data_IF_422509208118
#
_entry.id   IF_422509208118
#
_cell.length_a   1.000
_cell.length_b   1.000
_cell.length_c   1.000
_cell.angle_alpha   90.00
_cell.angle_beta   90.00
_cell.angle_gamma   90.00
#
_symmetry.space_group_name_H-M   'P 1'
#
loop_
_entity.id
_entity.type
_entity.pdbx_description
1 polymer ?
#
# COMPACT_ATOMS: atom_id res chain seq x y z
N UNK A 1 5.19 15.02 -0.75
CA UNK A 1 4.51 13.17 -1.06
C UNK A 1 3.33 12.57 0.17
N UNK A 2 2.33 13.02 -0.32
CA UNK A 2 1.45 12.22 0.47
C UNK A 2 0.30 10.77 0.00
N UNK A 3 0.44 10.27 1.01
CA UNK A 3 -0.33 8.75 0.93
C UNK A 3 -1.85 8.96 1.97
N UNK A 4 -2.74 9.00 0.96
CA UNK A 4 -3.86 8.85 1.63
C UNK A 4 -4.24 7.16 1.11
N UNK A 5 -4.92 6.70 2.45
CA UNK A 5 -4.86 5.46 2.73
C UNK A 5 -6.40 5.01 3.19
N UNK A 6 -7.00 3.78 3.15
CA UNK A 6 -7.92 3.35 3.92
C UNK A 6 -7.68 2.03 4.30
N UNK A 7 -7.71 1.63 5.73
CA UNK A 7 -7.07 0.32 6.57
C UNK A 7 -8.70 -0.06 7.00
N UNK A 8 -9.53 -0.93 6.87
CA UNK A 8 -10.48 -1.78 8.10
C UNK A 8 -9.43 -1.90 9.90
N UNK A 9 -10.71 -2.67 10.67
CA UNK A 9 -10.04 -2.85 11.85
C UNK A 9 -8.86 -4.13 11.69
N UNK A 10 -8.50 -4.97 10.37
CA UNK A 10 -7.46 -5.66 10.41
C UNK A 10 -6.22 -5.07 10.38
N UNK A 11 -6.08 -4.00 10.03
CA UNK A 11 -4.91 -3.41 9.71
C UNK A 11 -3.97 -3.35 8.88
N UNK A 12 -4.36 -4.07 7.94
CA UNK A 12 -3.17 -5.05 6.82
C UNK A 12 -2.39 -3.39 5.75
N UNK A 13 -3.74 -3.11 5.49
CA UNK A 13 -3.26 -1.37 4.53
C UNK A 13 -2.39 -0.80 5.13
N UNK A 14 -2.85 -0.72 6.57
CA UNK A 14 -2.19 0.55 7.58
C UNK A 14 -1.06 -0.46 8.34
N UNK A 15 -0.75 -1.06 8.43
CA UNK A 15 0.40 -1.89 8.41
C UNK A 15 1.77 -1.43 7.30
N UNK A 16 1.23 -2.45 6.03
CA UNK A 16 2.06 -1.68 4.48
C UNK A 16 1.89 -0.41 4.12
N UNK A 17 1.31 0.96 4.50
CA UNK A 17 1.77 2.44 4.39
C UNK A 17 3.12 2.20 5.55
N UNK A 18 2.81 2.41 6.62
CA UNK A 18 3.36 2.46 8.12
C UNK A 18 5.03 1.83 7.54
N UNK A 19 4.85 0.70 7.10
CA UNK A 19 6.37 0.15 6.32
C UNK A 19 6.62 1.31 5.04
N UNK A 20 5.91 1.87 4.76
CA UNK A 20 6.62 2.07 3.17
C UNK A 20 6.90 3.57 4.21
N UNK A 21 6.69 4.09 5.22
CA UNK A 21 7.10 5.14 5.71
C UNK A 21 6.83 6.77 5.36
N UNK A 22 5.92 6.98 4.20
CA UNK A 22 6.07 8.46 3.58
C UNK A 22 5.03 8.82 4.36
N UNK A 23 5.01 10.27 4.30
CA UNK A 23 3.67 10.84 4.81
C UNK A 23 2.60 10.17 4.35
N UNK A 24 1.54 10.23 5.47
CA UNK A 24 0.02 9.56 4.97
C UNK A 24 -0.88 10.29 6.27
N UNK A 25 -1.91 10.12 5.20
CA UNK A 25 -3.56 10.39 6.16
C UNK A 25 -4.16 9.48 5.38
N UNK A 26 -4.97 8.93 6.60
CA UNK A 26 -5.79 7.55 6.41
C UNK A 26 -7.46 8.49 6.28
N UNK A 27 -8.36 7.65 5.82
CA UNK A 27 -9.64 7.99 5.45
C UNK A 27 -10.10 7.75 6.69
N UNK A 28 -11.05 8.13 7.12
CA UNK A 28 -11.97 7.48 8.58
C UNK A 28 -12.61 6.71 8.33
N UNK A 29 -12.46 5.89 9.17
CA UNK A 29 -13.27 3.74 9.75
C UNK A 29 -15.01 4.51 10.06
N UNK A 30 -15.08 4.86 11.24
CA UNK A 30 -16.33 5.24 11.24
C UNK A 30 -16.45 6.69 11.01
N UNK A 31 -18.34 6.60 10.71
CA UNK A 31 -19.07 7.85 10.31
C UNK A 31 -19.08 9.19 10.94
N UNK A 32 -18.86 8.48 12.18
CA UNK A 32 -18.58 9.32 13.43
C UNK A 32 -17.25 10.34 13.36
N UNK A 33 -16.44 9.83 12.96
CA UNK A 33 -15.27 10.59 12.80
C UNK A 33 -15.08 11.91 11.63
N UNK A 34 -14.40 12.48 11.83
CA UNK A 34 -14.59 13.69 10.73
C UNK A 34 -13.98 13.24 9.59
N UNK A 35 -14.62 13.66 8.61
CA UNK A 35 -14.25 13.84 7.09
C UNK A 35 -12.91 14.28 6.52
N UNK A 36 -11.54 13.17 6.04
CA UNK A 36 -10.61 13.19 5.42
C UNK A 36 -10.60 14.98 4.17
N UNK A 37 -10.22 15.60 4.44
CA UNK A 37 -9.85 17.18 3.04
C UNK A 37 -8.54 16.83 3.09
N UNK A 38 -8.09 17.15 2.14
CA UNK A 38 -6.62 16.74 1.60
C UNK A 38 -6.26 17.81 1.18
N UNK A 39 -5.49 18.88 0.86
CA UNK A 39 -4.91 20.18 0.28
C UNK A 39 -3.81 20.04 -0.75
N UNK A 40 -3.16 18.88 -0.93
CA UNK A 40 -1.85 18.58 -1.71
C UNK A 40 -2.25 17.39 -2.84
N UNK A 41 -1.91 17.05 -3.63
CA UNK A 41 -1.53 15.80 -4.47
C UNK A 41 -1.35 14.71 -3.77
N UNK A 42 -2.04 13.66 -3.80
CA UNK A 42 -1.84 12.17 -2.93
C UNK A 42 -1.73 10.87 -4.17
N UNK A 43 -1.04 9.96 -3.50
CA UNK A 43 -1.23 8.36 -4.26
C UNK A 43 -2.64 7.78 -2.81
N UNK A 44 -3.20 6.98 -3.77
CA UNK A 44 -4.50 6.39 -2.49
C UNK A 44 -4.25 5.28 -2.73
N UNK A 45 -3.86 4.51 -1.36
CA UNK A 45 -3.86 3.01 -1.43
C UNK A 45 -5.19 2.32 -0.55
N UNK A 46 -5.70 1.87 -1.07
CA UNK A 46 -6.80 0.76 -1.02
C UNK A 46 -7.17 -0.66 -1.14
N UNK A 47 -7.78 -1.02 0.27
CA UNK A 47 -7.81 -2.69 0.13
C UNK A 47 -8.80 -3.31 -0.91
N UNK A 48 -8.96 -3.92 -1.61
CA UNK A 48 -9.96 -4.66 -1.92
C UNK A 48 -11.41 -5.29 -0.96
N UNK A 49 -12.44 -4.94 -1.40
CA UNK A 49 -13.62 -5.93 -0.99
C UNK A 49 -14.55 -6.94 -1.47
N UNK A 50 -15.08 -7.87 -1.19
CA UNK A 50 -16.17 -8.50 -2.26
C UNK A 50 -15.32 -9.59 -3.22
N UNK A 51 -14.41 -9.48 -3.24
CA UNK A 51 -13.40 -10.51 -3.95
C UNK A 51 -14.16 -11.94 -3.90
N UNK A 52 -14.06 -12.92 -4.89
CA UNK A 52 -14.74 -14.04 -5.23
C UNK A 52 -16.07 -13.80 -6.02
N UNK A 53 -16.83 -12.43 -6.00
CA UNK A 53 -18.20 -12.31 -6.01
C UNK A 53 -18.17 -12.95 -7.69
N UNK A 54 -16.96 -12.11 -8.52
CA UNK A 54 -16.91 -12.37 -9.93
C UNK A 54 -17.14 -14.38 -10.59
N UNK A 55 -16.66 -15.01 -9.28
CA UNK A 55 -17.37 -16.22 -9.96
C UNK A 55 -18.88 -17.01 -9.46
N UNK A 56 -19.04 -16.48 -8.66
CA UNK A 56 -20.22 -16.39 -7.96
C UNK A 56 -21.58 -15.81 -8.89
N UNK A 57 -21.90 -14.75 -9.78
CA UNK A 57 -22.71 -13.85 -9.99
C UNK A 57 -22.63 -13.00 -9.42
N UNK A 58 -21.94 -12.49 -8.26
CA UNK A 58 -22.80 -11.40 -7.22
C UNK A 58 -21.92 -9.98 -7.83
N UNK A 59 -22.88 -8.64 -7.51
CA UNK A 59 -22.08 -7.73 -7.13
C UNK A 59 -21.29 -7.78 -7.21
N UNK A 60 -20.17 -7.52 -7.36
CA UNK A 60 -19.01 -6.65 -6.79
C UNK A 60 -18.63 -5.38 -6.65
N UNK A 61 -18.22 -5.27 -5.62
CA UNK A 61 -18.58 -4.24 -4.56
C UNK A 61 -17.05 -3.94 -4.29
N UNK A 62 -16.07 -3.73 -5.32
CA UNK A 62 -14.32 -4.13 -4.89
C UNK A 62 -14.38 -2.57 -4.23
N UNK A 63 -14.53 -1.45 -4.24
CA UNK A 63 -14.05 -0.37 -3.49
C UNK A 63 -14.90 -0.18 -1.86
N UNK A 64 -14.35 0.10 -0.64
CA UNK A 64 -14.99 0.35 0.39
C UNK A 64 -15.65 1.53 0.31
N UNK A 65 -17.07 1.36 0.74
CA UNK A 65 -17.87 2.47 0.90
C UNK A 65 -17.19 3.82 1.57
N UNK A 66 -15.71 4.37 2.58
CA UNK A 66 -15.48 5.34 2.68
C UNK A 66 -14.58 5.62 1.55
N UNK A 67 -13.89 5.21 1.14
CA UNK A 67 -13.44 5.09 0.17
C UNK A 67 -13.89 6.10 -1.80
N UNK A 68 -14.86 5.20 -1.19
CA UNK A 68 -16.15 5.86 -2.44
C UNK A 68 -16.82 7.79 -1.50
N UNK A 69 -17.02 7.54 -0.35
CA UNK A 69 -17.20 8.75 0.51
C UNK A 69 -16.33 9.88 0.19
N UNK A 70 -15.14 9.27 0.26
CA UNK A 70 -13.92 10.45 0.21
C UNK A 70 -13.54 10.77 -1.33
N UNK A 71 -13.82 10.09 -2.28
CA UNK A 71 -13.32 10.12 -3.78
C UNK A 71 -14.66 11.02 -4.44
N UNK A 72 -15.69 11.10 -3.58
CA UNK A 72 -17.13 11.17 -4.23
C UNK A 72 -17.09 12.99 -3.70
N UNK A 73 -16.15 13.72 -2.95
CA UNK A 73 -15.67 15.15 -2.29
C UNK A 73 -14.97 15.53 -3.92
N UNK A 74 -15.53 16.20 -4.24
CA UNK A 74 -15.05 16.84 -5.79
C UNK A 74 -13.06 17.16 -5.63
N UNK A 75 -12.98 18.23 -4.36
CA UNK A 75 -11.89 18.33 -4.24
C UNK A 75 -11.10 17.32 -3.76
N UNK A 76 -11.36 16.73 -3.43
CA UNK A 76 -10.28 15.72 -2.78
C UNK A 76 -9.98 14.94 -3.88
N UNK A 77 -10.87 14.28 -5.09
CA UNK A 77 -10.96 13.75 -6.09
C UNK A 77 -10.21 14.39 -7.28
N UNK A 78 -10.32 15.62 -7.39
CA UNK A 78 -9.37 16.16 -8.12
C UNK A 78 -7.64 16.21 -7.97
N UNK A 79 -7.26 15.77 -6.69
CA UNK A 79 -5.71 15.95 -6.00
C UNK A 79 -5.53 14.27 -6.24
N UNK A 80 -6.10 13.20 -6.55
CA UNK A 80 -5.46 12.23 -6.68
C UNK A 80 -4.69 12.41 -7.98
N UNK A 81 -3.61 11.16 -7.92
CA UNK A 81 -2.18 11.41 -8.80
C UNK A 81 -2.04 9.69 -9.55
N UNK A 82 -2.78 8.58 -8.44
CA UNK A 82 -2.48 7.25 -8.86
C UNK A 82 -3.32 6.41 -7.64
N UNK A 83 -3.36 5.49 -8.01
CA UNK A 83 -4.04 4.07 -6.70
C UNK A 83 -2.79 3.33 -7.00
N UNK A 84 -2.84 3.23 -5.66
CA UNK A 84 -2.38 1.24 -5.48
C UNK A 84 -3.26 0.50 -4.68
N UNK A 85 -3.21 -0.55 -5.10
CA UNK A 85 -4.26 -1.94 -4.41
C UNK A 85 -3.69 -2.80 -3.48
N UNK A 86 -4.26 -3.20 -2.77
CA UNK A 86 -4.50 -4.36 -1.86
C UNK A 86 -5.23 -5.52 -1.96
N UNK A 87 -4.55 -6.92 -1.76
CA UNK A 87 -6.23 -7.34 -2.05
C UNK A 87 -5.07 -9.13 -1.23
N UNK A 88 -5.80 -10.02 -2.01
CA UNK A 88 -5.49 -11.63 -1.52
C UNK A 88 -5.85 -12.31 -3.00
N UNK A 89 -4.60 -12.88 -3.03
CA UNK A 89 -4.68 -13.60 -4.97
C UNK A 89 -5.52 -14.67 -4.50
N UNK A 90 -5.71 -15.02 -3.77
CA UNK A 90 -7.14 -16.78 -3.58
C UNK A 90 -7.92 -15.61 -4.28
N UNK A 91 -8.44 -14.14 -4.22
CA UNK A 91 -9.63 -14.20 -4.98
C UNK A 91 -9.58 -14.03 -6.29
N UNK A 92 -8.40 -15.06 -7.08
CA UNK A 92 -8.27 -15.12 -8.60
C UNK A 92 -8.12 -13.48 -9.24
N UNK A 93 -9.27 -13.64 -10.13
CA UNK A 93 -9.58 -12.32 -11.48
C UNK A 93 -9.83 -11.04 -10.40
N UNK A 94 -10.60 -10.87 -9.53
CA UNK A 94 -11.19 -10.21 -8.45
C UNK A 94 -9.67 -10.24 -7.58
N UNK A 95 -8.66 -10.42 -7.27
CA UNK A 95 -7.26 -9.60 -7.34
C UNK A 95 -6.97 -8.29 -7.14
N UNK A 96 -7.14 -7.24 -6.08
CA UNK A 96 -7.15 -6.09 -6.63
C UNK A 96 -7.89 -5.19 -7.29
N UNK A 97 -9.00 -5.59 -7.50
CA UNK A 97 -10.01 -4.80 -8.52
C UNK A 97 -10.16 -3.52 -8.03
N UNK A 98 -10.26 -3.23 -6.56
CA UNK A 98 -10.54 -1.68 -6.39
C UNK A 98 -9.96 -1.11 -7.22
N UNK A 99 -8.14 -1.19 -7.30
CA UNK A 99 -7.30 -0.01 -7.80
C UNK A 99 -7.76 0.26 -9.50
N UNK A 100 -7.73 -1.09 -10.30
CA UNK A 100 -9.12 -1.34 -11.61
C UNK A 100 -10.15 0.07 -11.95
N UNK A 101 -10.74 0.01 -10.68
CA UNK A 101 -12.22 0.28 -10.51
C UNK A 101 -12.06 1.81 -10.37
N UNK A 102 -11.28 2.42 -9.40
CA UNK A 102 -10.66 3.47 -9.22
C UNK A 102 -10.10 4.08 -10.16
N UNK A 103 -8.89 3.26 -11.05
CA UNK A 103 -8.20 4.02 -12.13
C UNK A 103 -9.01 4.63 -12.93
N UNK A 104 -9.61 3.67 -13.74
CA UNK A 104 -10.51 3.90 -14.85
C UNK A 104 -11.91 5.14 -14.24
N UNK A 105 -12.26 5.31 -12.97
CA UNK A 105 -13.21 6.28 -12.57
C UNK A 105 -12.74 7.48 -12.24
N UNK A 106 -11.30 7.82 -12.20
CA UNK A 106 -10.49 8.80 -11.48
C UNK A 106 -9.65 9.20 -12.58
N UNK A 107 -9.17 8.47 -14.18
CA UNK A 107 -8.54 8.87 -14.71
C UNK A 107 -7.51 8.65 -14.68
N UNK A 108 -6.54 7.92 -13.31
CA UNK A 108 -5.12 8.01 -12.44
C UNK A 108 -4.42 6.45 -12.94
N UNK A 109 -3.03 6.66 -13.04
CA UNK A 109 -2.52 5.57 -13.06
C UNK A 109 -3.10 4.51 -11.84
N UNK A 110 -2.88 3.30 -12.14
CA UNK A 110 -2.95 2.24 -10.82
C UNK A 110 -1.75 1.56 -11.38
N UNK A 111 -1.00 2.17 -9.75
CA UNK A 111 0.41 1.80 -9.74
C UNK A 111 0.78 0.73 -9.52
N UNK A 112 0.50 -0.13 -8.28
CA UNK A 112 1.11 -0.91 -7.75
C UNK A 112 -0.01 -2.37 -6.99
N UNK A 113 0.33 -3.15 -7.16
CA UNK A 113 -0.67 -4.24 -6.26
C UNK A 113 0.27 -5.14 -5.60
N UNK A 114 -0.36 -5.03 -4.35
CA UNK A 114 0.33 -6.02 -3.52
C UNK A 114 -0.63 -6.56 -2.46
N UNK A 115 -0.30 -7.89 -1.74
CA UNK A 115 -1.30 -8.59 -1.10
C UNK A 115 -1.05 -8.76 0.85
N UNK A 116 -2.34 -8.67 1.36
CA UNK A 116 -2.33 -8.32 2.59
C UNK A 116 -1.91 -6.99 3.25
N UNK A 117 -0.64 -7.27 4.01
CA UNK A 117 0.13 -6.22 4.21
C UNK A 117 1.31 -5.87 4.17
N UNK A 118 1.63 -6.37 2.58
CA UNK A 118 2.86 -6.14 1.33
C UNK A 118 3.86 -7.53 2.54
N UNK A 119 4.64 -7.76 1.76
CA UNK A 119 6.10 -8.24 2.02
C UNK A 119 6.99 -6.82 2.23
N UNK A 120 8.84 -7.02 2.41
CA UNK A 120 9.47 -5.98 2.08
C UNK A 120 9.82 -5.74 0.48
N UNK A 121 9.63 -6.33 -0.30
CA UNK A 121 10.21 -5.89 -1.92
C UNK A 121 8.70 -5.21 -2.05
N UNK A 122 7.44 -5.12 -1.70
CA UNK A 122 6.39 -4.39 -2.30
C UNK A 122 6.79 -2.88 -1.52
N UNK A 123 7.28 -2.86 -0.38
CA UNK A 123 7.63 -1.37 0.65
C UNK A 123 8.57 -0.84 0.17
N UNK A 124 9.78 -1.74 -0.15
CA UNK A 124 10.85 -0.89 -0.97
C UNK A 124 10.37 -0.65 -2.70
N UNK A 125 9.75 -1.58 -3.24
CA UNK A 125 9.61 -1.10 -4.58
C UNK A 125 8.25 0.00 -4.96
N UNK A 126 7.69 0.34 -3.94
CA UNK A 126 6.30 1.70 -3.68
C UNK A 126 7.21 2.70 -3.43
N UNK A 127 7.54 2.55 -2.76
CA UNK A 127 8.96 3.67 -1.77
C UNK A 127 9.49 4.30 -3.15
N UNK A 128 10.59 3.77 -3.82
CA UNK A 128 10.97 4.14 -4.73
C UNK A 128 10.49 4.66 -6.05
N UNK A 129 9.55 3.60 -6.34
CA UNK A 129 8.90 3.73 -7.50
C UNK A 129 8.01 5.73 -7.17
N UNK A 130 7.46 5.99 -5.88
CA UNK A 130 6.57 7.22 -5.75
C UNK A 130 7.57 8.65 -5.40
N UNK A 131 9.21 8.01 -5.02
CA UNK A 131 10.14 8.99 -4.87
C UNK A 131 10.70 9.44 -5.83
N UNK A 132 11.33 8.51 -6.85
CA UNK A 132 11.81 9.07 -8.56
C UNK A 132 10.55 9.10 -9.22
N UNK A 133 9.77 8.68 -9.52
CA UNK A 133 8.28 9.62 -10.14
C UNK A 133 7.61 10.41 -9.41
N UNK A 134 7.85 11.35 -8.17
CA UNK A 134 7.24 12.38 -7.70
C UNK A 134 6.78 13.39 -8.92
N UNK A 135 7.86 14.24 -9.61
CA UNK A 135 7.42 15.03 -10.21
C UNK A 135 6.72 14.51 -11.80
N UNK A 136 6.66 13.49 -12.56
CA UNK A 136 5.92 12.81 -13.33
C UNK A 136 4.46 12.65 -12.94
N UNK A 137 4.24 12.29 -11.64
CA UNK A 137 3.41 11.71 -10.74
C UNK A 137 2.47 13.28 -10.31
N UNK A 138 3.13 14.76 -10.48
CA UNK A 138 2.75 15.84 -10.30
C UNK A 138 2.34 15.61 -8.35
N UNK A 139 3.05 14.91 -8.22
CA UNK A 139 3.09 14.86 -6.37
C UNK A 139 4.26 16.05 -5.79
N UNK A 140 3.91 16.51 -4.74
CA UNK A 140 4.97 17.52 -3.78
C UNK A 140 5.96 16.75 -3.79
N UNK A 141 7.41 16.77 -3.99
CA UNK A 141 8.39 16.12 -3.69
C UNK A 141 8.34 16.58 -2.32
N UNK A 142 9.15 14.91 -1.50
CA UNK A 142 9.98 15.14 -0.04
C UNK A 142 11.18 16.13 0.04
N UNK A 143 11.06 16.57 1.18
CA UNK A 143 12.13 17.25 1.87
C UNK A 143 12.95 16.85 1.21
N UNK A 144 14.89 16.55 0.93
CA UNK A 144 15.85 15.83 1.05
C UNK A 144 16.29 15.17 2.24
N UNK A 145 15.73 16.16 3.86
CA UNK A 145 16.15 15.61 4.91
C UNK A 145 15.44 14.07 5.52
N UNK A 146 14.34 14.04 4.50
CA UNK A 146 13.40 12.95 5.09
C UNK A 146 13.52 12.02 3.78
N UNK A 147 14.14 11.91 2.36
CA UNK A 147 14.78 11.37 1.69
C UNK A 147 15.73 10.36 2.39
N UNK A 148 16.53 11.27 2.82
CA UNK A 148 17.94 10.55 3.34
C UNK A 148 17.65 10.04 4.27
N UNK A 149 16.21 10.06 5.49
CA UNK A 149 15.96 9.50 6.59
C UNK A 149 15.47 7.80 6.04
N UNK A 150 14.89 8.09 4.92
CA UNK A 150 14.29 6.84 4.56
C UNK A 150 15.27 5.90 3.92
N UNK A 151 16.41 6.62 3.59
CA UNK A 151 17.62 5.79 2.66
C UNK A 151 18.04 5.47 3.76
N UNK A 152 18.63 6.11 4.77
CA UNK A 152 19.23 5.13 6.02
C UNK A 152 18.57 4.03 6.48
N UNK A 153 16.88 4.45 7.39
CA UNK A 153 15.91 3.14 7.69
C UNK A 153 15.99 2.48 6.64
N UNK A 154 15.71 2.21 5.23
CA UNK A 154 16.06 1.07 4.35
C UNK A 154 17.29 0.13 4.50
N UNK A 155 18.19 0.77 4.16
CA UNK A 155 19.80 0.23 4.60
C UNK A 155 19.52 -0.77 6.16
N UNK A 156 19.04 0.20 7.16
CA UNK A 156 19.12 -0.30 8.53
C UNK A 156 18.49 -1.87 8.36
N UNK A 157 17.43 -1.67 7.52
CA UNK A 157 16.22 -3.45 7.60
C UNK A 157 17.13 -4.08 7.12
N UNK A 158 17.68 -3.58 5.91
CA UNK A 158 18.12 -4.85 4.89
C UNK A 158 19.27 -5.30 5.58
N UNK A 159 20.33 -4.65 6.48
CA UNK A 159 21.22 -5.31 7.35
C UNK A 159 20.63 -6.06 8.08
N UNK A 160 19.52 -6.23 8.69
CA UNK A 160 18.95 -6.58 10.04
C UNK A 160 18.56 -7.79 9.32
N UNK A 161 17.97 -7.88 8.22
CA UNK A 161 17.64 -8.45 7.39
C UNK A 161 18.70 -10.03 7.05
N UNK A 162 19.45 -9.11 6.35
CA UNK A 162 20.56 -9.72 5.93
C UNK A 162 21.21 -10.88 7.21
N UNK A 163 21.47 -10.03 8.03
CA UNK A 163 21.93 -10.33 9.70
C UNK A 163 21.15 -11.83 10.01
N UNK A 164 19.53 -11.67 9.86
CA UNK A 164 18.99 -12.66 10.32
C UNK A 164 18.67 -13.92 9.35
N UNK A 165 18.91 -13.98 8.46
CA UNK A 165 19.02 -14.90 7.66
C UNK A 165 20.34 -15.68 7.50
N UNK A 166 21.54 -15.00 7.89
CA UNK A 166 22.75 -15.33 8.00
C UNK A 166 22.97 -16.55 9.65
N UNK A 167 22.03 -15.93 10.51
CA UNK A 167 21.19 -16.55 12.03
C UNK A 167 20.61 -18.08 11.73
N UNK A 168 19.56 -18.18 10.67
CA UNK A 168 18.70 -18.61 10.12
C UNK A 168 20.08 -20.09 9.42
N UNK A 169 20.49 -19.60 8.55
CA UNK A 169 21.41 -20.78 7.87
C UNK A 169 22.29 -21.40 9.01
N UNK A 170 23.12 -20.74 9.91
CA UNK A 170 23.50 -21.10 11.13
C UNK A 170 22.85 -22.03 11.83
N UNK A 171 21.96 -21.73 11.92
CA UNK A 171 21.03 -22.79 12.77
C UNK A 171 20.26 -24.21 12.12
N UNK A 172 20.22 -23.73 10.99
CA UNK A 172 19.87 -25.10 10.04
C UNK A 172 20.78 -25.81 10.05
N UNK A 173 22.33 -25.42 9.48
CA UNK A 173 23.49 -26.25 9.54
C UNK A 173 24.00 -26.81 10.34
N UNK A 174 23.54 -26.30 11.68
CA UNK A 174 23.75 -26.85 12.79
C UNK A 174 23.09 -28.33 13.19
N UNK A 175 21.92 -28.22 12.59
CA UNK A 175 20.43 -29.26 13.00
C UNK A 175 20.80 -30.29 11.72
N UNK A 176 21.33 -29.61 10.61
CA UNK A 176 21.52 -30.83 10.05
C UNK A 176 22.97 -31.33 10.08
N UNK A 177 24.01 -31.25 10.97
CA UNK A 177 24.59 -32.22 11.13
C UNK A 177 24.45 -32.77 11.89
N UNK A 178 23.87 -32.38 13.32
CA UNK A 178 23.37 -33.48 14.48
C UNK A 178 22.03 -34.22 14.05
N UNK A 179 21.94 -34.30 12.94
CA UNK A 179 20.83 -35.24 12.34
C UNK A 179 21.77 -36.41 11.63
N UNK A 180 23.13 -36.51 11.51
CA UNK A 180 23.60 -37.19 10.38
C UNK A 180 24.52 -37.90 10.83
N UNK A 181 24.87 -37.39 12.24
CA UNK A 181 26.00 -38.48 13.43
C UNK A 181 24.83 -39.06 14.41
#
# INVERSE_FOLDING_TARGET
MLIVYFSSATGNTQRFVEKVGLPAARIPLYRTEDELIVNEPYVLVCPTYGGGASLTSENTRPVPKQVIKFLNNEHNRSLIRGVIAAGNSNFGPDFCLAGEVISRKCRVPHLYRFELMGDENDVVYVREQLVDNAQALGLNPLDPADVDKLAARADEIQQESAQRLERLRKKYDRNNTKKTA
#
